data_IF_298140029563
#
_entry.id   IF_298140029563
#
_cell.length_a   1.000
_cell.length_b   1.000
_cell.length_c   1.000
_cell.angle_alpha   90.00
_cell.angle_beta   90.00
_cell.angle_gamma   90.00
#
_symmetry.space_group_name_H-M   'P 1'
#
loop_
_entity.id
_entity.type
_entity.pdbx_description
1 polymer ?
#
# COMPACT_ATOMS: atom_id res chain seq x y z
N UNK A 1 -64.06 -24.98 -48.86
CA UNK A 1 -64.06 -23.58 -47.77
C UNK A 1 -62.22 -24.29 -47.07
N UNK A 2 -61.07 -24.11 -47.67
CA UNK A 2 -59.75 -24.05 -47.54
C UNK A 2 -59.31 -23.23 -46.47
N UNK A 3 -59.13 -24.08 -45.59
CA UNK A 3 -58.47 -22.87 -44.32
C UNK A 3 -56.74 -22.28 -44.58
N UNK A 4 -56.61 -21.07 -44.42
CA UNK A 4 -55.33 -20.58 -44.54
C UNK A 4 -54.43 -20.88 -43.54
N UNK A 5 -53.10 -21.44 -43.99
CA UNK A 5 -51.78 -21.92 -43.29
C UNK A 5 -51.16 -20.91 -42.45
N UNK A 6 -50.71 -21.28 -41.02
CA UNK A 6 -50.05 -19.88 -40.61
C UNK A 6 -48.82 -19.68 -40.98
N UNK A 7 -48.06 -18.54 -41.39
CA UNK A 7 -46.98 -17.94 -41.85
C UNK A 7 -45.92 -18.36 -41.00
N UNK A 8 -44.85 -19.22 -41.21
CA UNK A 8 -43.89 -19.42 -40.27
C UNK A 8 -42.82 -18.00 -40.60
N UNK A 9 -42.37 -17.66 -38.78
CA UNK A 9 -41.80 -16.65 -38.70
C UNK A 9 -40.26 -16.90 -39.00
N UNK A 10 -39.22 -16.08 -39.76
CA UNK A 10 -37.79 -16.44 -39.71
C UNK A 10 -37.34 -16.41 -38.55
N UNK A 11 -35.90 -17.28 -38.32
CA UNK A 11 -35.39 -16.82 -37.14
C UNK A 11 -34.75 -15.67 -36.67
N UNK A 12 -34.62 -15.23 -35.57
CA UNK A 12 -33.87 -14.02 -35.20
C UNK A 12 -32.90 -14.05 -35.21
N UNK A 13 -31.46 -13.50 -36.30
CA UNK A 13 -30.43 -13.24 -36.13
C UNK A 13 -29.33 -12.81 -34.72
N UNK A 14 -28.63 -13.35 -34.43
CA UNK A 14 -28.24 -13.28 -33.07
C UNK A 14 -27.62 -11.58 -33.17
N UNK A 15 -27.87 -11.40 -31.94
CA UNK A 15 -27.42 -9.78 -31.77
C UNK A 15 -25.31 -9.38 -31.84
N UNK A 16 -24.84 -9.02 -32.72
CA UNK A 16 -23.27 -8.92 -32.11
C UNK A 16 -23.15 -8.42 -30.32
N UNK A 17 -22.53 -9.51 -29.64
CA UNK A 17 -21.72 -9.08 -28.97
C UNK A 17 -20.83 -8.19 -28.87
N UNK A 18 -21.48 -6.63 -28.43
CA UNK A 18 -20.35 -5.85 -27.99
C UNK A 18 -19.68 -6.24 -27.09
N UNK A 19 -18.06 -6.56 -27.18
CA UNK A 19 -17.69 -6.73 -25.90
C UNK A 19 -17.22 -5.06 -25.21
N UNK A 20 -17.72 -5.66 -24.19
CA UNK A 20 -18.12 -4.21 -23.03
C UNK A 20 -16.48 -3.94 -22.73
N UNK A 21 -16.26 -2.39 -22.76
CA UNK A 21 -14.41 -2.28 -22.81
C UNK A 21 -14.28 -2.69 -21.39
N UNK A 22 -13.39 -3.92 -21.34
CA UNK A 22 -13.06 -4.26 -19.57
C UNK A 22 -12.37 -2.94 -19.62
N UNK A 23 -12.39 -2.31 -18.30
CA UNK A 23 -12.01 -1.58 -17.77
C UNK A 23 -10.43 -1.85 -17.39
N UNK A 24 -9.18 -1.91 -18.03
CA UNK A 24 -8.01 -2.08 -17.85
C UNK A 24 -7.97 -1.67 -16.42
N UNK A 25 -7.71 -1.81 -15.25
CA UNK A 25 -7.18 -1.57 -14.31
C UNK A 25 -5.75 -1.21 -14.33
N UNK A 26 -5.15 -0.05 -14.73
CA UNK A 26 -4.18 0.71 -15.22
C UNK A 26 -3.22 -0.56 -14.28
N UNK A 27 -1.88 -1.41 -15.13
CA UNK A 27 -1.51 -2.41 -14.34
C UNK A 27 -0.73 -1.60 -14.31
N UNK A 28 -0.18 -1.72 -12.61
CA UNK A 28 1.24 -1.21 -12.19
C UNK A 28 1.68 -2.30 -11.19
N UNK A 29 3.13 -2.90 -11.40
CA UNK A 29 4.09 -3.58 -10.52
C UNK A 29 4.26 -3.26 -9.05
N UNK A 30 4.57 -4.01 -8.44
CA UNK A 30 5.17 -3.52 -7.30
C UNK A 30 6.37 -3.71 -6.85
N UNK A 31 7.83 -3.34 -6.66
CA UNK A 31 8.76 -3.69 -6.74
C UNK A 31 10.04 -3.30 -5.37
N UNK A 32 10.65 -3.86 -5.34
CA UNK A 32 11.68 -2.80 -3.85
C UNK A 32 12.24 -1.15 -4.61
N UNK A 33 12.52 -0.67 -4.01
CA UNK A 33 13.21 0.73 -4.88
C UNK A 33 14.74 0.39 -4.54
N UNK A 34 14.82 1.63 -5.78
CA UNK A 34 16.66 1.59 -6.29
C UNK A 34 17.17 2.63 -5.46
N UNK A 35 18.35 3.12 -5.18
CA UNK A 35 19.22 4.56 -4.83
C UNK A 35 18.59 5.66 -5.96
N UNK A 36 18.20 5.25 -7.38
CA UNK A 36 17.53 6.33 -8.26
C UNK A 36 16.50 6.75 -8.15
N UNK A 37 15.82 6.08 -7.33
CA UNK A 37 14.73 6.15 -6.76
C UNK A 37 14.14 7.23 -5.94
N UNK A 38 15.37 7.75 -5.31
CA UNK A 38 15.37 8.62 -4.27
C UNK A 38 14.35 10.31 -4.06
N UNK A 39 14.58 10.74 -5.63
CA UNK A 39 14.41 12.06 -5.95
C UNK A 39 12.66 11.95 -5.88
N UNK A 40 12.32 10.82 -6.37
CA UNK A 40 10.82 10.41 -7.33
C UNK A 40 10.12 9.90 -5.77
N UNK A 41 10.84 9.15 -5.14
CA UNK A 41 10.27 8.97 -3.65
C UNK A 41 9.78 10.09 -2.70
N UNK A 42 11.06 11.26 -2.82
CA UNK A 42 10.66 12.44 -2.11
C UNK A 42 9.61 13.50 -2.70
N UNK A 43 9.63 13.71 -3.91
CA UNK A 43 8.42 14.30 -4.86
C UNK A 43 7.67 13.24 -4.46
N UNK A 44 6.93 11.93 -4.63
CA UNK A 44 5.69 11.54 -4.57
C UNK A 44 5.46 11.91 -2.67
N UNK A 45 6.39 12.08 -1.71
CA UNK A 45 6.20 12.24 -0.23
C UNK A 45 5.65 14.15 0.27
N UNK A 46 6.48 14.33 -0.46
CA UNK A 46 5.82 15.75 -0.37
C UNK A 46 4.38 16.35 -0.20
N UNK A 47 3.64 16.10 -1.16
CA UNK A 47 2.36 16.41 -0.59
C UNK A 47 1.62 15.92 0.79
N UNK A 48 1.93 14.92 0.94
CA UNK A 48 1.43 14.13 2.52
C UNK A 48 2.45 14.57 3.90
N UNK A 49 3.72 15.14 3.30
CA UNK A 49 4.57 16.34 4.34
C UNK A 49 4.07 17.27 4.86
N UNK A 50 3.38 18.29 3.39
CA UNK A 50 2.81 19.28 3.10
C UNK A 50 1.30 19.57 4.40
N UNK A 51 0.73 18.30 3.85
CA UNK A 51 -0.78 17.91 4.74
C UNK A 51 -0.64 17.62 6.04
N UNK A 52 0.48 17.52 6.35
CA UNK A 52 1.22 16.75 7.82
C UNK A 52 0.81 15.48 7.99
N UNK A 53 0.08 14.76 7.14
CA UNK A 53 -0.34 12.88 7.19
C UNK A 53 1.60 12.57 7.18
N UNK A 54 2.74 13.28 6.84
CA UNK A 54 3.69 11.95 6.89
C UNK A 54 4.76 13.52 7.42
N UNK A 55 5.77 12.67 7.77
CA UNK A 55 6.54 13.37 8.89
C UNK A 55 7.81 13.93 7.43
N UNK A 56 8.39 15.01 7.93
CA UNK A 56 9.34 15.77 6.92
C UNK A 56 10.50 14.36 7.10
N UNK A 57 11.32 14.53 6.02
CA UNK A 57 12.55 13.12 5.98
C UNK A 57 13.72 14.25 5.23
N UNK A 58 14.40 13.73 5.27
CA UNK A 58 15.84 15.01 4.38
C UNK A 58 16.00 13.67 3.42
N UNK A 59 16.19 14.56 2.34
CA UNK A 59 16.39 14.08 1.21
C UNK A 59 17.68 13.16 0.94
N UNK A 60 19.06 12.97 1.93
CA UNK A 60 19.53 11.85 1.81
C UNK A 60 19.14 10.11 1.86
N UNK A 61 18.02 10.67 3.02
CA UNK A 61 17.40 9.56 3.75
C UNK A 61 16.72 8.96 2.87
N UNK A 62 16.57 8.99 1.69
CA UNK A 62 15.43 8.37 0.93
C UNK A 62 16.49 7.75 -0.17
N UNK A 63 17.90 8.45 -0.51
CA UNK A 63 18.32 7.73 -0.86
C UNK A 63 18.95 6.34 -0.55
N UNK A 64 19.86 6.68 1.33
CA UNK A 64 20.72 5.55 2.37
C UNK A 64 19.44 4.40 2.56
N UNK A 65 18.18 4.49 2.73
CA UNK A 65 17.55 3.82 3.19
C UNK A 65 16.09 3.18 1.31
N UNK A 66 17.11 3.57 0.82
CA UNK A 66 16.30 3.24 -1.01
C UNK A 66 15.43 2.05 -0.22
N UNK A 67 16.66 0.95 0.08
CA UNK A 67 16.33 -0.65 0.17
C UNK A 67 15.12 -0.93 1.16
N UNK A 68 14.67 0.44 2.09
CA UNK A 68 13.94 -0.17 2.69
C UNK A 68 11.71 -0.28 2.47
N UNK A 69 12.56 0.55 0.72
CA UNK A 69 11.18 1.35 0.37
C UNK A 69 10.57 -0.44 -0.89
N UNK A 70 8.99 -0.60 -1.07
CA UNK A 70 8.44 -0.69 -1.77
C UNK A 70 7.90 0.18 -2.55
N UNK A 71 7.82 0.37 -4.05
CA UNK A 71 7.52 1.10 -4.60
C UNK A 71 6.45 0.66 -5.99
N UNK A 72 5.19 1.23 -5.84
CA UNK A 72 4.37 0.85 -6.77
C UNK A 72 4.53 1.78 -8.25
N UNK A 73 4.82 1.19 -9.37
CA UNK A 73 5.10 1.58 -10.53
C UNK A 73 4.52 1.21 -11.54
N UNK A 74 3.99 2.61 -12.24
CA UNK A 74 2.96 2.79 -13.09
C UNK A 74 3.19 2.27 -14.52
N UNK A 75 2.60 1.92 -15.51
CA UNK A 75 3.28 2.12 -17.03
C UNK A 75 3.60 2.70 -17.69
N UNK A 76 4.03 3.80 -16.99
CA UNK A 76 4.65 5.32 -17.85
C UNK A 76 6.09 5.38 -17.41
N UNK A 77 6.54 4.07 -16.11
CA UNK A 77 6.85 4.28 -15.53
C UNK A 77 7.95 5.09 -13.95
N UNK A 78 6.03 5.90 -13.80
CA UNK A 78 5.86 7.01 -12.47
C UNK A 78 5.76 6.16 -11.42
N UNK A 79 6.08 6.38 -10.25
CA UNK A 79 5.58 6.03 -8.72
C UNK A 79 4.48 6.29 -8.65
N UNK A 80 3.58 5.59 -8.55
CA UNK A 80 2.23 5.42 -7.81
C UNK A 80 2.10 5.38 -6.19
N UNK A 81 2.90 4.89 -5.83
CA UNK A 81 2.99 4.95 -4.22
C UNK A 81 4.07 4.23 -3.62
N UNK A 82 4.62 4.22 -2.44
CA UNK A 82 5.49 3.42 -1.75
C UNK A 82 5.28 3.22 -0.14
N UNK A 83 5.77 2.46 -0.09
CA UNK A 83 5.83 2.16 1.69
C UNK A 83 6.80 2.03 2.18
N UNK A 84 8.21 2.25 2.90
CA UNK A 84 8.63 1.66 3.94
C UNK A 84 8.76 0.30 4.77
N UNK A 85 9.39 -0.76 4.82
CA UNK A 85 9.36 -1.50 5.69
C UNK A 85 11.14 -1.64 6.24
N UNK A 86 11.11 -1.25 7.63
CA UNK A 86 12.18 -1.23 8.55
C UNK A 86 12.23 -2.40 9.67
N UNK A 87 13.37 -3.46 9.36
CA UNK A 87 13.47 -4.04 10.37
C UNK A 87 14.18 -3.65 11.71
N UNK A 88 13.24 -4.10 12.91
CA UNK A 88 14.10 -3.72 14.23
C UNK A 88 14.61 -4.68 14.61
N UNK A 89 15.95 -4.78 15.05
CA UNK A 89 16.43 -5.97 15.55
C UNK A 89 15.55 -6.47 16.89
N UNK A 90 16.36 -7.42 17.06
CA UNK A 90 15.00 -8.20 18.05
C UNK A 90 15.56 -7.63 20.08
N UNK A 91 15.96 -6.22 19.87
CA UNK A 91 15.99 -5.70 21.01
C UNK A 91 14.35 -5.52 21.77
N UNK A 92 13.22 -5.72 20.94
CA UNK A 92 12.10 -6.38 22.04
C UNK A 92 12.20 -7.07 23.25
N UNK A 93 12.34 -6.28 24.53
CA UNK A 93 12.27 -8.12 25.61
C UNK A 93 11.64 -8.83 25.75
N UNK A 94 11.11 -9.41 24.59
CA UNK A 94 10.83 -11.07 24.20
C UNK A 94 11.75 -11.91 23.59
N UNK A 95 12.79 -10.94 22.57
CA UNK A 95 13.48 -11.49 21.59
C UNK A 95 12.84 -11.67 20.85
N UNK A 96 11.52 -11.03 20.06
CA UNK A 96 10.99 -11.12 19.27
C UNK A 96 11.08 -10.44 17.66
N UNK A 97 11.14 -10.59 16.64
CA UNK A 97 11.34 -9.67 15.62
C UNK A 97 10.05 -9.04 15.07
N UNK A 98 10.75 -7.58 14.79
CA UNK A 98 9.68 -6.86 14.23
C UNK A 98 9.99 -6.07 13.28
N UNK A 99 8.92 -5.61 12.05
CA UNK A 99 9.30 -5.10 11.24
C UNK A 99 8.36 -3.23 11.71
N UNK A 100 8.61 -2.25 10.94
CA UNK A 100 7.76 -1.33 11.41
C UNK A 100 7.47 -0.43 9.91
N UNK A 101 6.79 -0.37 9.11
CA UNK A 101 6.02 0.04 8.02
C UNK A 101 5.91 1.63 8.34
N UNK A 102 6.73 2.37 7.48
CA UNK A 102 6.73 4.19 7.52
C UNK A 102 6.72 4.23 6.61
N UNK A 103 6.28 5.82 6.30
CA UNK A 103 6.28 6.05 4.74
C UNK A 103 4.98 6.00 3.56
N UNK A 104 4.21 5.89 4.44
CA UNK A 104 3.53 5.14 3.52
C UNK A 104 2.38 6.00 2.67
N UNK A 105 2.11 6.33 1.40
CA UNK A 105 1.95 7.22 0.42
C UNK A 105 1.44 6.80 -0.56
N UNK A 106 0.40 6.81 -1.56
CA UNK A 106 -0.20 6.55 -2.83
C UNK A 106 -0.29 7.93 -3.46
N UNK A 107 -0.13 8.18 -4.66
CA UNK A 107 -0.04 9.31 -5.62
C UNK A 107 -1.96 9.77 -5.81
N UNK A 108 -2.04 10.95 -5.22
CA UNK A 108 -3.68 11.30 -5.47
C UNK A 108 -4.69 10.68 -6.67
N UNK A 109 -4.14 10.71 -7.65
CA UNK A 109 -4.57 10.42 -8.79
C UNK A 109 -4.47 9.00 -8.85
N UNK A 110 -3.96 7.98 -7.88
CA UNK A 110 -3.97 6.32 -7.83
C UNK A 110 -4.76 6.19 -6.61
N UNK A 111 -5.41 6.83 -5.60
CA UNK A 111 -6.14 6.73 -4.69
C UNK A 111 -7.31 5.75 -5.04
N UNK A 112 -7.77 5.05 -3.95
CA UNK A 112 -9.08 4.06 -4.50
C UNK A 112 -8.65 2.60 -5.95
N UNK A 113 -7.33 2.84 -6.12
CA UNK A 113 -7.16 2.18 -7.39
C UNK A 113 -6.63 1.24 -6.88
N UNK A 114 -5.92 0.35 -5.58
CA UNK A 114 -5.71 -0.83 -5.15
C UNK A 114 -4.32 -0.73 -4.92
N UNK A 115 -3.82 0.29 -5.11
CA UNK A 115 -1.97 0.23 -5.17
C UNK A 115 -1.86 0.26 -3.60
N UNK A 116 -2.10 1.16 -2.63
CA UNK A 116 -2.04 0.88 -1.21
C UNK A 116 -2.07 -0.24 -0.74
N UNK A 117 -3.23 -0.92 -1.24
CA UNK A 117 -3.91 -2.63 -0.97
C UNK A 117 -2.08 -3.18 -1.10
N UNK A 118 -2.29 -3.25 -2.41
CA UNK A 118 -1.15 -4.18 -3.12
C UNK A 118 0.43 -4.10 -2.28
N UNK A 119 0.43 -2.63 -2.04
CA UNK A 119 1.79 -2.20 -1.22
C UNK A 119 1.78 -2.99 0.14
N UNK A 120 0.47 -2.63 0.64
CA UNK A 120 0.68 -3.72 2.23
C UNK A 120 0.71 -4.92 1.91
N UNK A 121 0.23 -5.31 0.99
CA UNK A 121 -0.13 -6.97 1.12
C UNK A 121 1.46 -7.53 0.53
N UNK A 122 2.46 -6.81 -0.23
CA UNK A 122 3.84 -7.14 -0.17
C UNK A 122 5.03 -6.34 0.82
N UNK A 123 4.70 -6.14 1.44
CA UNK A 123 5.27 -5.65 2.99
C UNK A 123 5.10 -6.77 3.38
N UNK A 124 3.61 -6.87 4.08
CA UNK A 124 3.40 -8.47 4.63
C UNK A 124 4.55 -9.51 4.68
N UNK A 125 4.08 -9.71 2.92
CA UNK A 125 4.67 -10.89 2.29
C UNK A 125 6.50 -10.64 2.53
N UNK A 126 6.71 -9.09 2.08
CA UNK A 126 8.24 -9.34 3.05
C UNK A 126 8.51 -9.30 4.12
N UNK A 127 7.58 -8.77 4.83
CA UNK A 127 7.99 -8.98 6.46
C UNK A 127 7.99 -11.07 7.23
N UNK A 128 7.47 -11.74 6.70
CA UNK A 128 6.93 -13.24 6.23
C UNK A 128 8.22 -13.78 5.86
N UNK A 129 8.89 -13.21 4.80
CA UNK A 129 9.71 -13.63 4.05
C UNK A 129 11.13 -13.51 5.20
N UNK A 130 11.13 -12.09 5.71
CA UNK A 130 12.10 -12.45 6.29
C UNK A 130 12.00 -12.56 8.06
N UNK A 131 10.96 -13.57 8.25
CA UNK A 131 10.75 -14.10 9.52
C UNK A 131 10.39 -13.58 10.89
N UNK A 132 10.01 -12.19 10.20
CA UNK A 132 9.13 -11.30 11.33
C UNK A 132 7.99 -11.88 12.17
N UNK A 133 7.94 -11.60 13.66
CA UNK A 133 6.57 -11.71 14.57
C UNK A 133 5.52 -10.72 13.59
N UNK A 134 6.06 -9.41 14.32
CA UNK A 134 5.24 -8.46 13.81
C UNK A 134 5.35 -7.41 12.65
N UNK A 135 4.28 -6.79 12.62
CA UNK A 135 4.58 -5.48 11.52
C UNK A 135 3.93 -4.41 12.90
N UNK A 136 4.29 -3.67 12.57
CA UNK A 136 4.06 -2.20 13.57
C UNK A 136 3.85 -0.93 12.69
N UNK A 137 2.78 0.21 12.45
CA UNK A 137 2.97 1.31 11.96
C UNK A 137 1.88 2.21 12.84
N UNK A 138 2.62 3.49 12.47
CA UNK A 138 2.10 4.83 12.91
C UNK A 138 0.96 6.03 12.01
N UNK A 139 -0.26 6.29 12.83
CA UNK A 139 -1.07 6.74 11.49
C UNK A 139 -1.73 7.89 11.82
N UNK A 140 -1.70 8.95 11.42
CA UNK A 140 -2.66 10.33 11.98
C UNK A 140 -3.90 10.38 11.27
N UNK A 141 -4.53 9.68 10.53
CA UNK A 141 -5.69 9.03 10.07
C UNK A 141 -6.54 8.00 10.19
N UNK A 142 -7.42 7.48 9.81
CA UNK A 142 -8.48 6.74 10.16
C UNK A 142 -7.51 5.09 10.17
N UNK A 143 -6.37 4.76 9.76
CA UNK A 143 -6.03 3.71 9.22
C UNK A 143 -6.87 2.35 8.91
N UNK A 144 -8.28 2.72 7.91
CA UNK A 144 -8.75 1.99 7.27
C UNK A 144 -7.78 1.16 6.74
N UNK A 145 -7.13 1.00 6.05
CA UNK A 145 -6.53 0.89 4.96
C UNK A 145 -5.64 -0.49 5.95
N UNK A 146 -5.19 -0.30 7.22
CA UNK A 146 -4.09 -1.08 7.89
C UNK A 146 -5.73 -2.56 8.45
N UNK A 147 -6.44 -1.79 8.81
CA UNK A 147 -7.40 -2.41 9.37
C UNK A 147 -7.79 -3.63 9.48
N UNK A 148 -8.39 -3.13 7.69
CA UNK A 148 -9.30 -3.90 6.58
C UNK A 148 -7.73 -5.12 6.28
N UNK A 149 -6.25 -5.26 6.46
CA UNK A 149 -5.15 -6.27 6.38
C UNK A 149 -4.80 -6.72 7.77
N UNK A 150 -5.75 -6.45 8.47
CA UNK A 150 -5.65 -7.45 10.14
C UNK A 150 -4.63 -6.37 10.79
N UNK A 151 -4.49 -5.26 10.64
CA UNK A 151 -3.41 -4.35 11.91
C UNK A 151 -4.77 -4.17 13.00
N UNK A 152 -4.42 -4.27 13.90
CA UNK A 152 -4.85 -3.46 15.36
C UNK A 152 -4.99 -2.55 16.12
N UNK A 153 -5.57 -2.02 16.67
CA UNK A 153 -4.51 -0.91 17.62
C UNK A 153 -4.12 -1.55 18.67
N UNK A 154 -2.92 -0.80 19.60
CA UNK A 154 -2.30 -1.67 20.45
C UNK A 154 -1.37 -0.12 20.72
N UNK A 155 -1.34 -0.37 22.33
CA UNK A 155 -0.48 0.70 22.90
C UNK A 155 0.67 0.58 21.91
N UNK A 156 1.28 1.80 22.58
CA UNK A 156 2.62 1.88 22.29
C UNK A 156 3.74 1.37 22.40
N UNK A 157 4.00 0.84 23.90
CA UNK A 157 4.86 0.31 24.48
C UNK A 157 5.30 -1.42 24.24
N UNK A 158 4.19 -1.78 23.61
CA UNK A 158 3.92 -3.25 23.01
C UNK A 158 5.21 -3.01 21.35
N UNK A 159 5.17 -2.06 21.23
CA UNK A 159 6.09 -1.76 20.06
C UNK A 159 7.61 -1.06 19.81
N UNK A 160 8.43 -1.63 18.74
CA UNK A 160 9.76 -1.85 19.26
C UNK A 160 10.06 -0.35 20.06
N UNK A 161 11.18 -0.28 21.16
CA UNK A 161 10.90 0.23 22.12
C UNK A 161 11.76 1.90 21.61
N UNK A 162 12.83 1.62 20.48
CA UNK A 162 13.27 2.59 20.09
C UNK A 162 12.76 3.54 19.10
N UNK A 163 12.02 3.15 18.28
CA UNK A 163 10.70 2.97 17.50
C UNK A 163 9.16 4.13 18.42
N UNK A 164 9.10 3.48 19.08
CA UNK A 164 8.35 4.14 20.05
C UNK A 164 8.44 5.50 20.86
N UNK A 165 10.09 5.32 21.11
CA UNK A 165 10.34 6.57 21.62
C UNK A 165 10.65 7.55 20.68
N UNK A 166 10.75 6.99 19.40
CA UNK A 166 10.55 8.37 17.95
C UNK A 166 9.60 8.70 17.83
N UNK A 167 8.31 8.04 18.33
CA UNK A 167 7.45 8.80 18.00
C UNK A 167 6.49 10.36 18.65
N UNK A 168 6.37 11.32 17.76
CA UNK A 168 5.66 12.14 18.11
C UNK A 168 4.48 12.81 18.60
N UNK A 169 4.84 13.04 20.09
CA UNK A 169 3.55 12.97 20.96
C UNK A 169 2.19 13.68 20.42
N UNK A 170 2.44 15.25 19.76
CA UNK A 170 1.83 15.75 20.01
C UNK A 170 1.66 15.94 17.99
N UNK A 171 1.42 14.89 17.28
CA UNK A 171 1.25 14.03 16.47
C UNK A 171 -0.21 12.66 16.43
N UNK A 172 -0.53 12.98 17.73
CA UNK A 172 -1.70 11.97 18.51
C UNK A 172 -1.85 10.86 17.27
N UNK A 173 -0.82 10.49 16.92
CA UNK A 173 -1.04 9.34 16.20
C UNK A 173 -1.20 7.83 16.91
N UNK A 174 -1.95 6.92 16.29
CA UNK A 174 -2.32 5.36 17.04
C UNK A 174 -0.93 4.89 16.22
N UNK A 175 -1.05 4.01 16.93
CA UNK A 175 0.23 2.83 16.70
C UNK A 175 -0.85 1.57 16.28
N UNK A 176 -0.75 0.90 15.52
CA UNK A 176 -1.02 -0.35 14.97
C UNK A 176 0.01 -1.12 14.47
N UNK A 177 -0.80 -2.60 15.24
CA UNK A 177 0.08 -3.64 15.02
C UNK A 177 -0.57 -5.39 14.53
N UNK A 178 -0.03 -5.50 13.21
CA UNK A 178 -0.34 -6.70 12.96
C UNK A 178 0.88 -7.96 13.04
N UNK A 179 0.33 -9.24 14.14
CA UNK A 179 1.38 -10.43 13.99
C UNK A 179 1.26 -11.15 12.72
N UNK A 180 2.37 -11.86 12.17
CA UNK A 180 2.28 -12.59 11.00
C UNK A 180 2.26 -13.43 10.94
#
# INVERSE_FOLDING_TARGET
MAMPRPATMPPRAPHPHCPSPAVSAAAFSVRSAHPRDAAELAALSQPFVRSGALRPRPFHLYAQHATDFLVAEGPDGALDGCLALRVQGAAAHDGRSAGVVYNFCVAHRRQGSGVGARLLAAALAEGLSRSLDALFTATTGSGRLFLRHGFTPVPADLAPAAWARSLDPRRNAQVLARVL
#
